data_IF_468184365499
#
_entry.id   IF_468184365499
#
_cell.length_a   1.000
_cell.length_b   1.000
_cell.length_c   1.000
_cell.angle_alpha   90.00
_cell.angle_beta   90.00
_cell.angle_gamma   90.00
#
_symmetry.space_group_name_H-M   'P 1'
#
loop_
_entity.id
_entity.type
_entity.pdbx_description
1 polymer ?
#
# COMPACT_ATOMS: atom_id res chain seq x y z
N UNK A 1 -2.49 -21.02 -18.81
CA UNK A 1 -1.63 -21.38 -17.84
C UNK A 1 -0.51 -20.79 -17.64
N UNK A 2 0.64 -19.84 -18.50
CA UNK A 2 1.88 -19.60 -18.46
C UNK A 2 1.26 -17.77 -17.93
N UNK A 3 -0.02 -17.51 -18.58
CA UNK A 3 -0.16 -16.03 -17.88
C UNK A 3 -0.64 -16.00 -16.35
N UNK A 4 -1.34 -16.94 -15.95
CA UNK A 4 -1.47 -17.13 -14.57
C UNK A 4 -0.40 -17.35 -13.15
N UNK A 5 1.04 -17.66 -13.62
CA UNK A 5 2.32 -18.11 -13.43
C UNK A 5 2.67 -16.54 -13.02
N UNK A 6 2.79 -16.11 -14.26
CA UNK A 6 3.83 -14.30 -14.62
C UNK A 6 2.78 -13.74 -13.24
N UNK A 7 1.57 -13.46 -13.18
CA UNK A 7 0.56 -12.61 -12.17
C UNK A 7 1.27 -13.06 -10.63
N UNK A 8 1.62 -14.18 -10.45
CA UNK A 8 1.60 -14.93 -9.18
C UNK A 8 2.90 -14.99 -8.84
N UNK A 9 4.16 -14.37 -9.62
CA UNK A 9 5.46 -13.72 -9.02
C UNK A 9 5.70 -12.76 -8.58
N UNK A 10 5.09 -11.44 -9.37
CA UNK A 10 4.93 -9.89 -8.90
C UNK A 10 4.13 -10.00 -7.47
N UNK A 11 3.40 -10.39 -7.31
CA UNK A 11 2.43 -10.33 -5.98
C UNK A 11 3.14 -10.22 -4.67
N UNK A 12 4.70 -10.91 -4.48
CA UNK A 12 5.40 -11.13 -3.06
C UNK A 12 6.22 -9.49 -3.16
N UNK A 13 6.72 -8.82 -4.68
CA UNK A 13 7.38 -7.82 -5.10
C UNK A 13 6.13 -6.68 -4.27
N UNK A 14 5.13 -6.75 -4.87
CA UNK A 14 3.85 -5.58 -4.54
C UNK A 14 3.39 -5.69 -2.73
N UNK A 15 3.81 -6.70 -2.56
CA UNK A 15 3.38 -6.29 -0.70
C UNK A 15 4.52 -5.46 -0.32
N UNK A 16 5.91 -5.55 -0.79
CA UNK A 16 6.64 -4.94 0.08
C UNK A 16 6.55 -3.32 -0.38
N UNK A 17 6.41 -3.24 -2.01
CA UNK A 17 6.46 -1.60 -1.98
C UNK A 17 5.11 -1.13 -1.24
N UNK A 18 4.05 -1.99 -1.30
CA UNK A 18 2.50 -1.55 -0.55
C UNK A 18 3.28 -1.25 0.98
N UNK A 19 3.52 -1.90 1.77
CA UNK A 19 4.31 -1.73 3.26
C UNK A 19 5.13 -0.48 3.07
N UNK A 20 6.09 -0.11 2.74
CA UNK A 20 7.18 1.06 2.52
C UNK A 20 6.60 1.48 2.02
N UNK A 21 5.61 1.77 1.10
CA UNK A 21 5.10 3.05 0.72
C UNK A 21 4.15 4.06 1.85
N UNK A 22 3.03 2.45 2.63
CA UNK A 22 2.39 3.28 3.75
C UNK A 22 3.07 3.42 4.72
N UNK A 23 4.25 2.88 5.17
CA UNK A 23 5.36 3.25 6.00
C UNK A 23 5.86 4.75 6.07
N UNK A 24 6.20 5.06 5.04
CA UNK A 24 6.75 6.29 4.12
C UNK A 24 5.63 7.43 4.42
N UNK A 25 4.36 6.87 4.30
CA UNK A 25 3.27 8.28 4.31
C UNK A 25 2.72 8.13 5.36
N UNK A 26 3.01 7.24 6.71
CA UNK A 26 2.66 8.06 7.66
C UNK A 26 3.70 8.69 8.38
N UNK A 27 5.10 8.46 7.86
CA UNK A 27 5.68 9.59 8.24
C UNK A 27 5.85 10.81 7.97
N UNK A 28 5.14 11.17 6.66
CA UNK A 28 5.15 12.17 6.02
C UNK A 28 3.88 13.64 7.03
N UNK A 29 5.36 15.06 7.02
CA UNK A 29 4.69 15.46 8.02
C UNK A 29 3.36 16.34 7.50
N UNK A 30 2.38 15.81 8.18
CA UNK A 30 0.96 16.41 7.64
C UNK A 30 0.27 17.37 8.32
N UNK A 31 1.11 18.81 8.86
CA UNK A 31 0.89 20.21 9.57
C UNK A 31 -0.34 20.86 9.29
N UNK A 32 -0.64 20.52 7.63
CA UNK A 32 -1.53 21.90 7.32
C UNK A 32 -3.13 20.85 7.09
N UNK A 33 -3.28 19.30 6.28
CA UNK A 33 -4.02 19.35 6.13
C UNK A 33 -5.27 18.00 7.16
N UNK A 34 -4.64 18.08 8.46
CA UNK A 34 -5.71 17.32 9.31
C UNK A 34 -5.51 16.03 8.99
N UNK A 35 -5.26 15.23 8.39
CA UNK A 35 -5.47 14.10 7.44
C UNK A 35 -4.54 13.07 8.36
N UNK A 36 -5.32 12.00 8.94
CA UNK A 36 -4.96 11.13 10.05
C UNK A 36 -3.56 10.05 9.10
N UNK A 37 -2.06 10.24 9.74
CA UNK A 37 -1.15 9.73 9.75
C UNK A 37 -1.69 8.00 8.94
N UNK A 38 -2.32 7.62 9.37
CA UNK A 38 -3.11 5.93 8.99
C UNK A 38 -3.92 6.40 7.20
N UNK A 39 -4.20 7.16 7.13
CA UNK A 39 -4.96 7.55 6.35
C UNK A 39 -4.15 7.68 4.79
N UNK A 40 -2.94 8.46 5.47
CA UNK A 40 -2.00 8.77 4.21
C UNK A 40 -1.04 7.79 4.53
N UNK A 41 -0.80 6.70 4.96
CA UNK A 41 -0.35 5.34 4.61
C UNK A 41 -1.04 4.60 3.89
N UNK A 42 -2.17 4.49 4.23
CA UNK A 42 -3.26 4.10 2.71
C UNK A 42 -3.24 4.70 1.35
N UNK A 43 -3.34 5.92 1.57
CA UNK A 43 -3.85 6.86 -0.11
C UNK A 43 -1.86 6.38 -0.50
N UNK A 44 -1.13 6.51 -0.17
CA UNK A 44 0.56 6.43 -0.43
C UNK A 44 1.13 5.13 -1.03
N UNK A 45 0.71 4.44 0.07
CA UNK A 45 0.87 2.90 -0.08
C UNK A 45 0.24 2.29 -1.39
N UNK A 46 -1.47 2.24 -0.91
CA UNK A 46 -2.04 1.26 -2.39
C UNK A 46 -1.82 2.08 -3.10
N UNK A 47 -1.32 3.39 -3.70
CA UNK A 47 -1.23 4.38 -4.81
C UNK A 47 0.50 3.86 -5.44
N UNK A 48 0.95 3.75 -4.52
CA UNK A 48 2.45 2.95 -4.83
C UNK A 48 2.63 1.84 -5.36
N UNK A 49 1.82 0.94 -4.94
CA UNK A 49 1.06 -0.41 -5.31
C UNK A 49 0.68 -0.54 -6.99
N UNK A 50 -0.07 -0.04 -6.85
CA UNK A 50 -0.90 0.99 -8.14
C UNK A 50 -0.18 1.22 -9.12
N UNK A 51 0.51 2.13 -8.92
CA UNK A 51 1.44 2.70 -9.87
C UNK A 51 2.71 1.49 -10.48
N UNK A 52 3.43 1.31 -9.67
CA UNK A 52 4.19 -0.18 -9.95
C UNK A 52 4.37 -1.18 -10.73
N UNK A 53 2.87 -2.05 -10.13
CA UNK A 53 2.54 -3.21 -10.37
C UNK A 53 1.10 -3.05 -11.30
N UNK A 54 0.43 -2.13 -10.91
CA UNK A 54 -1.06 -2.08 -11.74
C UNK A 54 -2.25 -3.03 -11.00
N UNK A 55 -3.40 -3.42 -11.26
CA UNK A 55 -4.64 -4.10 -10.54
C UNK A 55 -4.50 -5.35 -10.95
N UNK A 56 -4.92 -6.18 -10.31
CA UNK A 56 -4.91 -7.76 -10.87
C UNK A 56 -5.16 -8.20 -12.24
N UNK A 57 -5.89 -7.21 -12.86
CA UNK A 57 -6.63 -7.64 -13.85
C UNK A 57 -5.73 -6.53 -15.39
N UNK A 58 -5.70 -7.11 -16.41
CA UNK A 58 -4.82 -6.60 -17.76
C UNK A 58 -6.56 -5.96 -18.45
N UNK A 59 -5.63 -4.41 -18.27
CA UNK A 59 -6.43 -3.20 -18.86
C UNK A 59 -7.60 -2.59 -17.62
N UNK A 60 -7.15 -1.33 -17.61
CA UNK A 60 -8.10 -0.68 -16.66
C UNK A 60 -9.09 -0.42 -16.20
N UNK A 61 -10.24 -1.86 -16.57
CA UNK A 61 -11.78 -2.03 -16.02
C UNK A 61 -11.82 -2.26 -14.69
N UNK A 62 -12.73 -1.60 -13.81
CA UNK A 62 -12.99 -1.70 -12.26
C UNK A 62 -14.10 -3.21 -12.83
N UNK A 63 -13.39 -3.99 -11.79
CA UNK A 63 -13.99 -5.52 -11.78
C UNK A 63 -14.11 -6.08 -10.32
N UNK A 64 -14.45 -7.23 -10.13
CA UNK A 64 -14.37 -7.86 -8.77
C UNK A 64 -13.13 -7.86 -7.98
N UNK A 65 -12.17 -8.38 -9.19
CA UNK A 65 -10.48 -8.39 -8.44
C UNK A 65 -10.22 -7.13 -8.00
N UNK A 66 -10.61 -5.55 -8.22
CA UNK A 66 -10.09 -4.87 -7.77
C UNK A 66 -10.78 -4.50 -6.39
N UNK A 67 -11.83 -5.02 -6.07
CA UNK A 67 -12.29 -5.09 -4.59
C UNK A 67 -11.20 -5.53 -3.75
N UNK A 68 -10.88 -6.86 -4.16
CA UNK A 68 -9.79 -7.79 -3.39
C UNK A 68 -8.27 -6.96 -3.83
N UNK A 69 -7.71 -6.71 -4.30
CA UNK A 69 -6.63 -5.39 -4.60
C UNK A 69 -6.49 -4.57 -3.54
N UNK A 70 -7.74 -3.68 -3.90
CA UNK A 70 -7.90 -2.23 -2.80
C UNK A 70 -7.77 -3.06 -1.49
N UNK A 71 -8.89 -3.83 -1.07
CA UNK A 71 -9.14 -4.68 0.35
C UNK A 71 -7.32 -5.28 0.66
N UNK A 72 -7.09 -5.28 0.03
CA UNK A 72 -5.51 -6.40 0.35
C UNK A 72 -4.28 -5.21 0.38
N UNK A 73 -4.03 -4.11 -0.29
CA UNK A 73 -3.44 -2.81 -0.80
C UNK A 73 -3.38 -1.99 0.86
N UNK A 74 -4.88 -1.66 1.33
CA UNK A 74 -5.04 -1.02 2.23
C UNK A 74 -4.74 -1.99 3.63
N UNK A 75 -4.66 -2.98 3.76
CA UNK A 75 -4.24 -3.81 4.90
C UNK A 75 -2.58 -3.95 5.33
N UNK A 76 -2.13 -3.55 4.22
CA UNK A 76 -0.62 -3.67 3.91
C UNK A 76 0.06 -2.08 3.94
N UNK A 77 -0.89 -1.06 3.48
CA UNK A 77 -0.71 -0.08 3.58
C UNK A 77 -0.47 0.81 5.25
N UNK A 78 -2.06 -0.02 6.07
CA UNK A 78 -1.91 0.05 7.42
C UNK A 78 -0.81 -0.43 8.00
N UNK A 79 -0.41 -1.68 7.76
CA UNK A 79 0.87 -2.50 8.47
C UNK A 79 1.91 -1.95 8.58
N UNK A 80 2.43 -1.49 7.60
CA UNK A 80 3.38 -0.38 7.38
C UNK A 80 3.34 1.49 7.88
N UNK A 81 2.15 1.72 8.09
CA UNK A 81 1.59 3.06 8.75
C UNK A 81 2.22 2.82 10.17
N UNK A 82 1.39 1.77 10.83
CA UNK A 82 1.37 1.43 11.76
C UNK A 82 2.69 0.70 12.50
N UNK A 83 3.49 0.52 11.75
CA UNK A 83 4.95 0.16 11.90
C UNK A 83 5.75 1.61 12.51
N UNK A 84 5.59 2.41 11.17
CA UNK A 84 6.28 3.88 11.44
C UNK A 84 5.60 4.41 12.69
N UNK A 85 4.62 4.26 12.90
CA UNK A 85 4.00 5.30 13.95
C UNK A 85 4.99 4.41 15.30
N UNK A 86 4.84 2.97 15.62
CA UNK A 86 4.98 2.51 16.51
C UNK A 86 6.98 3.23 16.80
N UNK A 87 8.08 2.88 15.62
CA UNK A 87 9.31 3.27 15.80
C UNK A 87 9.58 4.49 16.00
N UNK A 88 8.60 5.33 15.47
CA UNK A 88 8.24 7.17 15.41
C UNK A 88 8.54 7.25 17.28
N UNK A 89 7.45 6.49 17.74
CA UNK A 89 7.18 6.51 19.04
C UNK A 89 8.14 6.36 20.00
N UNK A 90 9.04 4.84 19.70
CA UNK A 90 10.30 4.53 20.20
C UNK A 90 11.10 5.72 20.25
N UNK A 91 11.13 5.82 19.28
CA UNK A 91 12.76 6.88 19.05
C UNK A 91 12.57 8.38 19.45
N UNK A 92 11.58 8.54 20.05
CA UNK A 92 11.05 9.70 20.07
C UNK A 92 10.86 9.94 22.17
N UNK A 93 10.90 8.42 22.62
CA UNK A 93 11.23 8.39 24.26
C UNK A 93 13.17 8.58 24.22
#
# INVERSE_FOLDING_TARGET
MYMLLSQNKHNYTQIFVTIIGGYIGALLPNKLSNIPHLLMAVIIGSLASKVVYGDFDVGYQWSQSDIYYWFVTVIEALLGGYLALCVKKISNK
#
